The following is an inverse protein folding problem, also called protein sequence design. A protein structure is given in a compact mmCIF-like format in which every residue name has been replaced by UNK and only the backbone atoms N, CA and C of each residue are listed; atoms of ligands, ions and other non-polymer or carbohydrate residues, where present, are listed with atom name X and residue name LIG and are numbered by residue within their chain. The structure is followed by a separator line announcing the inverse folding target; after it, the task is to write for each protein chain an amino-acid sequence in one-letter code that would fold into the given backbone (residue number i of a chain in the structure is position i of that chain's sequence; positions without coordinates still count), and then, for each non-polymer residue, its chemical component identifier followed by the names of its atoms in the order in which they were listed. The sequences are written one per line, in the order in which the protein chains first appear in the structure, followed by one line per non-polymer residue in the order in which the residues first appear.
data_IF_693166050770
#
_entry.id   IF_693166050770
#
_cell.length_a   1.000
_cell.length_b   1.000
_cell.length_c   1.000
_cell.angle_alpha   90.00
_cell.angle_beta   90.00
_cell.angle_gamma   90.00
#
_symmetry.space_group_name_H-M   'P 1'
#
loop_
_entity.id
_entity.type
_entity.pdbx_description
1 polymer ?
#
# COMPACT_ATOMS: atom_id res chain seq x y z
N UNK A 1 21.13 -3.96 15.04
CA UNK A 1 19.80 -3.19 15.66
C UNK A 1 18.82 -3.51 14.48
N UNK A 2 18.00 -3.43 15.37
CA UNK A 2 16.49 -3.94 14.75
C UNK A 2 15.28 -2.67 14.61
N UNK A 3 14.75 -2.57 13.52
CA UNK A 3 14.12 -1.69 13.20
C UNK A 3 12.38 -2.23 13.51
N UNK A 4 11.67 -1.32 13.78
CA UNK A 4 9.99 -1.71 14.25
C UNK A 4 9.50 -0.58 13.33
N UNK A 5 9.02 -1.20 11.88
CA UNK A 5 7.90 -0.38 11.52
C UNK A 5 6.29 -0.89 11.35
N UNK A 6 5.53 0.20 11.45
CA UNK A 6 4.21 0.05 11.14
C UNK A 6 3.71 0.52 9.79
N UNK A 7 3.11 -0.65 9.28
CA UNK A 7 2.30 -0.50 7.84
C UNK A 7 1.46 -0.35 7.95
N UNK A 8 0.69 0.48 7.53
CA UNK A 8 -1.18 1.21 7.18
C UNK A 8 -1.46 1.54 5.54
N UNK A 9 -2.60 1.13 5.57
CA UNK A 9 -3.48 1.24 4.13
C UNK A 9 -4.46 2.25 4.07
N UNK A 10 -4.61 3.08 3.35
CA UNK A 10 -5.37 4.02 3.05
C UNK A 10 -6.58 3.43 2.49
N UNK A 11 -6.85 1.79 2.54
CA UNK A 11 -7.99 1.08 1.45
C UNK A 11 -8.59 0.55 2.24
N UNK A 12 -7.85 0.18 3.45
CA UNK A 12 -8.43 -0.04 4.78
C UNK A 12 -8.35 0.09 5.94
N UNK A 13 -8.93 0.85 6.84
CA UNK A 13 -8.57 1.79 8.55
C UNK A 13 -8.28 1.11 9.21
N UNK A 14 -8.66 -0.61 9.05
CA UNK A 14 -8.40 -1.27 10.08
C UNK A 14 -7.00 -1.92 9.83
N UNK A 15 -6.71 -2.60 8.80
CA UNK A 15 -5.64 -2.64 8.55
C UNK A 15 -3.86 -2.17 9.25
N UNK A 16 -3.50 -3.08 10.15
CA UNK A 16 -2.07 -2.72 10.40
C UNK A 16 -0.83 -4.03 10.55
N UNK A 17 0.06 -3.93 10.05
CA UNK A 17 1.25 -4.93 10.25
C UNK A 17 2.22 -3.78 10.82
N UNK A 18 2.51 -4.59 11.99
CA UNK A 18 3.95 -4.66 12.91
C UNK A 18 5.03 -5.56 12.41
N UNK A 19 6.06 -4.78 11.61
CA UNK A 19 7.13 -5.68 11.44
C UNK A 19 8.12 -5.52 12.25
N UNK A 20 9.47 -6.27 12.54
CA UNK A 20 10.77 -5.78 12.77
C UNK A 20 11.40 -6.42 11.93
N UNK A 21 12.93 -6.06 11.64
CA UNK A 21 13.70 -6.15 10.35
C UNK A 21 14.94 -5.12 11.29
N UNK A 22 15.82 -6.00 10.27
CA UNK A 22 17.58 -5.84 10.75
C UNK A 22 17.72 -4.51 9.69
N UNK A 23 18.36 -3.43 10.59
CA UNK A 23 18.96 -2.45 9.92
C UNK A 23 19.48 -2.06 8.92
N UNK A 24 20.26 -3.27 8.31
CA UNK A 24 21.25 -3.23 6.95
C UNK A 24 20.71 -4.30 6.83
N UNK A 25 19.34 -4.50 6.58
CA UNK A 25 18.72 -5.39 5.76
C UNK A 25 18.07 -4.14 4.26
N UNK A 26 18.69 -4.76 3.06
CA UNK A 26 18.77 -4.19 1.79
C UNK A 26 16.74 -3.96 1.41
N UNK A 27 16.37 -2.49 0.90
CA UNK A 27 15.09 -2.48 -0.01
C UNK A 27 14.46 -3.65 -0.69
N UNK A 28 15.53 -4.55 -1.09
CA UNK A 28 14.79 -5.54 -2.30
C UNK A 28 14.61 -6.40 -1.20
N UNK A 29 15.33 -6.94 -0.28
CA UNK A 29 14.97 -8.13 0.76
C UNK A 29 13.81 -7.11 1.65
N UNK A 30 13.40 -5.94 1.88
CA UNK A 30 12.41 -5.66 2.71
C UNK A 30 10.90 -5.64 1.58
N UNK A 31 10.84 -5.27 0.46
CA UNK A 31 10.28 -5.33 -0.73
C UNK A 31 9.70 -6.69 -0.77
N UNK A 32 10.75 -7.86 -0.90
CA UNK A 32 10.14 -9.57 -0.90
C UNK A 32 9.27 -9.94 0.36
N UNK A 33 10.22 -9.68 1.23
CA UNK A 33 9.51 -9.97 3.05
C UNK A 33 7.75 -9.08 2.73
N UNK A 34 7.85 -8.22 2.31
CA UNK A 34 6.44 -7.65 2.02
C UNK A 34 5.83 -8.46 1.54
N UNK A 35 6.01 -8.72 0.45
CA UNK A 35 5.38 -9.73 -0.25
C UNK A 35 4.58 -11.18 0.32
N UNK A 36 5.98 -11.45 0.47
CA UNK A 36 5.61 -12.95 1.80
C UNK A 36 4.55 -12.89 2.54
N UNK A 37 4.93 -11.75 3.43
CA UNK A 37 4.14 -11.41 4.57
C UNK A 37 2.22 -10.95 4.40
N UNK A 38 2.18 -10.42 3.45
CA UNK A 38 0.46 -10.38 2.60
C UNK A 38 0.41 -11.39 1.55
N UNK A 39 0.95 -12.33 1.48
CA UNK A 39 0.40 -13.05 0.34
C UNK A 39 0.26 -12.51 -1.21
N UNK A 40 1.11 -11.78 -1.31
CA UNK A 40 0.84 -11.05 -2.87
C UNK A 40 1.68 -11.66 -3.71
N UNK A 41 1.66 -11.61 -4.87
CA UNK A 41 2.17 -12.30 -5.86
C UNK A 41 3.49 -10.84 -6.60
N UNK A 42 4.71 -11.80 -6.98
CA UNK A 42 5.66 -10.84 -7.50
C UNK A 42 5.10 -9.48 -8.22
N UNK A 43 5.63 -8.47 -8.08
CA UNK A 43 5.25 -7.51 -8.87
C UNK A 43 5.93 -5.88 -8.90
N UNK A 44 6.11 -5.48 -10.10
CA UNK A 44 6.68 -3.94 -9.45
C UNK A 44 6.55 -2.96 -8.77
N UNK A 45 7.43 -2.51 -8.50
CA UNK A 45 6.82 -1.71 -7.04
C UNK A 45 8.10 -0.55 -6.92
N UNK A 46 8.04 0.70 -5.93
CA UNK A 46 9.37 1.98 -5.63
C UNK A 46 8.50 1.48 -4.27
N UNK A 47 10.15 1.67 -3.62
CA UNK A 47 9.65 2.34 -2.22
C UNK A 47 10.18 4.18 -2.59
N UNK A 48 9.38 4.95 -1.89
CA UNK A 48 9.68 6.53 -1.24
C UNK A 48 10.13 6.99 0.14
N UNK A 49 11.24 7.89 0.21
CA UNK A 49 11.42 8.13 1.86
C UNK A 49 10.10 9.24 2.00
N UNK A 50 9.62 9.66 2.55
CA UNK A 50 8.52 10.53 2.94
C UNK A 50 8.73 11.66 3.76
N UNK A 51 8.28 12.82 4.22
CA UNK A 51 7.96 14.00 5.21
C UNK A 51 6.63 13.29 5.77
N UNK A 52 6.88 14.47 7.09
CA UNK A 52 5.37 14.63 7.99
C UNK A 52 4.04 14.62 7.21
N UNK A 53 3.76 15.31 6.11
CA UNK A 53 2.64 15.12 5.07
C UNK A 53 2.76 13.82 4.28
N UNK A 54 3.56 13.00 4.41
CA UNK A 54 3.19 11.65 3.27
C UNK A 54 4.10 12.05 2.08
N UNK A 55 4.51 13.48 2.02
CA UNK A 55 5.40 13.57 0.77
C UNK A 55 5.91 12.89 0.32
N UNK A 56 5.43 12.04 -1.36
CA UNK A 56 7.22 11.64 -1.82
C UNK A 56 8.62 12.26 -1.71
N UNK A 57 9.37 12.04 -1.21
CA UNK A 57 10.80 12.68 -1.32
C UNK A 57 11.87 11.54 -2.46
N UNK A 58 12.62 10.95 -2.38
CA UNK A 58 13.72 9.90 -2.60
C UNK A 58 12.98 8.84 -3.35
N UNK A 59 13.13 8.08 -4.64
CA UNK A 59 13.03 6.88 -5.25
C UNK A 59 13.86 5.97 -4.98
N UNK A 60 13.19 4.84 -5.09
CA UNK A 60 14.16 3.50 -5.42
C UNK A 60 13.17 2.42 -5.90
N UNK A 61 14.04 1.97 -6.88
CA UNK A 61 13.14 1.12 -7.87
C UNK A 61 13.78 -0.01 -7.76
N UNK A 62 12.71 -1.13 -7.97
CA UNK A 62 13.29 -2.46 -8.39
C UNK A 62 14.18 -2.53 -9.09
N UNK A 63 14.02 -2.28 -10.72
CA UNK A 63 14.70 -2.25 -11.67
C UNK A 63 15.83 -0.86 -11.71
N UNK A 64 17.05 -1.75 -12.47
CA UNK A 64 17.46 -0.09 -13.00
C UNK A 64 17.10 0.65 -13.88
N UNK A 65 16.73 1.71 -13.47
CA UNK A 65 16.41 3.08 -14.19
C UNK A 65 17.34 3.77 -14.40
N UNK A 66 18.84 3.88 -14.06
CA UNK A 66 19.78 4.75 -14.59
C UNK A 66 19.86 4.97 -16.11
N UNK A 67 19.29 6.20 -16.30
CA UNK A 67 19.56 6.96 -17.85
C UNK A 67 20.98 7.63 -17.95
N UNK A 68 21.77 7.74 -16.74
CA UNK A 68 22.94 8.63 -16.79
C UNK A 68 22.64 10.39 -15.75
N UNK A 69 21.30 10.33 -15.73
CA UNK A 69 21.10 11.82 -15.05
C UNK A 69 21.64 11.49 -13.41
N UNK A 70 21.73 12.59 -12.83
CA UNK A 70 22.06 12.74 -11.80
C UNK A 70 20.86 12.59 -10.62
N UNK A 71 19.91 12.56 -11.27
CA UNK A 71 18.34 12.48 -10.12
C UNK A 71 17.57 10.94 -10.45
N UNK A 72 18.26 10.11 -11.37
CA UNK A 72 18.16 8.63 -11.58
C UNK A 72 17.75 8.06 -10.30
N UNK A 73 16.51 7.14 -9.74
CA UNK A 73 16.28 6.67 -8.72
C UNK A 73 17.39 5.33 -8.67
N UNK A 74 17.72 5.41 -7.29
CA UNK A 74 18.72 4.29 -6.90
C UNK A 74 17.72 2.66 -7.28
N UNK A 75 18.46 1.29 -7.32
CA UNK A 75 17.94 0.55 -7.25
C UNK A 75 17.80 -0.07 -5.47
N UNK A 76 16.75 -0.83 -4.99
CA UNK A 76 16.62 -1.18 -3.89
C UNK A 76 17.74 -2.53 -3.77
N UNK A 77 18.21 -2.99 -4.51
CA UNK A 77 19.44 -3.94 -4.13
C UNK A 77 20.80 -3.46 -2.90
N UNK A 78 20.76 -2.06 -3.96
CA UNK A 78 21.85 -1.01 -3.54
C UNK A 78 21.24 -0.33 -1.99
N UNK A 79 20.73 -0.45 -1.64
CA UNK A 79 20.22 0.61 -0.67
C UNK A 79 19.44 -0.12 0.77
N UNK A 80 20.08 0.05 1.70
CA UNK A 80 19.78 -0.81 2.71
C UNK A 80 18.82 0.48 3.72
N UNK A 81 18.22 -0.20 4.93
CA UNK A 81 17.28 0.34 5.65
C UNK A 81 17.74 1.69 6.47
N UNK A 82 19.30 1.82 7.02
CA UNK A 82 20.30 2.19 7.63
C UNK A 82 20.29 3.89 7.23
N UNK A 83 20.50 3.31 5.70
CA UNK A 83 20.85 4.26 4.74
C UNK A 83 19.89 5.48 5.02
N UNK A 84 18.72 5.32 4.90
CA UNK A 84 17.71 6.25 5.02
C UNK A 84 16.75 6.22 5.62
N UNK A 85 17.00 5.83 6.86
CA UNK A 85 16.29 5.98 8.23
C UNK A 85 16.98 6.40 8.92
N UNK A 86 16.76 7.02 9.98
CA UNK A 86 17.86 7.31 11.11
C UNK A 86 17.09 7.96 12.31
N UNK A 87 15.85 8.16 12.09
CA UNK A 87 14.86 8.62 13.34
C UNK A 87 13.70 8.38 13.55
N UNK A 88 13.35 7.66 14.92
CA UNK A 88 11.78 7.68 14.60
C UNK A 88 10.95 8.10 14.24
N UNK A 89 10.10 8.19 14.07
CA UNK A 89 8.46 8.57 12.33
C UNK A 89 8.92 8.77 11.19
N UNK A 90 10.88 8.72 11.16
CA UNK A 90 10.84 8.53 9.50
C UNK A 90 10.06 7.81 9.07
N UNK A 91 9.42 8.19 7.39
CA UNK A 91 8.27 7.18 6.61
C UNK A 91 8.51 6.64 5.74
N UNK A 92 8.66 5.87 5.31
CA UNK A 92 8.67 5.21 3.64
C UNK A 92 7.22 4.65 2.97
N UNK A 93 6.81 5.25 1.67
CA UNK A 93 5.60 4.62 1.23
C UNK A 93 6.39 3.42 0.14
N UNK A 94 5.58 2.54 0.42
CA UNK A 94 6.08 1.26 -0.53
C UNK A 94 4.60 1.52 -1.67
N UNK A 95 4.76 1.59 -3.07
CA UNK A 95 4.09 2.01 -4.10
C UNK A 95 3.91 0.45 -5.04
N UNK A 96 2.72 -0.47 -4.27
CA UNK A 96 2.87 -1.60 -4.91
C UNK A 96 2.22 -1.85 -6.01
N UNK A 97 0.98 -0.85 -6.86
CA UNK A 97 0.49 -0.67 -8.01
C UNK A 97 1.12 0.60 -8.56
N UNK A 98 2.30 0.73 -9.47
CA UNK A 98 2.42 1.79 -9.97
C UNK A 98 1.63 2.62 -11.21
N UNK A 99 0.39 1.83 -11.85
CA UNK A 99 -0.72 2.11 -12.77
C UNK A 99 -1.83 2.63 -11.95
N UNK A 100 -2.30 1.89 -10.79
CA UNK A 100 -3.01 2.74 -10.09
C UNK A 100 -2.61 3.27 -9.13
N UNK A 101 -1.11 3.77 -8.34
CA UNK A 101 -0.79 4.80 -7.18
C UNK A 101 -1.60 4.53 -6.52
N UNK A 102 -1.47 2.53 -5.79
CA UNK A 102 -1.64 2.38 -5.19
C UNK A 102 -0.66 1.69 -3.80
N UNK A 103 -0.68 1.62 -2.61
CA UNK A 103 0.65 2.26 -1.49
C UNK A 103 0.31 2.11 -0.51
N UNK A 104 1.24 1.67 0.57
CA UNK A 104 1.24 1.16 2.06
C UNK A 104 2.21 2.45 2.48
N UNK A 105 1.50 2.55 3.61
CA UNK A 105 2.34 3.53 4.06
C UNK A 105 3.22 3.44 5.61
N UNK A 106 4.76 3.69 5.89
CA UNK A 106 5.33 2.89 6.97
C UNK A 106 5.76 4.14 7.84
N UNK A 107 5.76 3.82 9.32
CA UNK A 107 6.65 4.68 9.83
C UNK A 107 7.45 4.20 10.81
N UNK A 108 8.85 4.17 10.95
CA UNK A 108 9.35 4.10 12.21
C UNK A 108 8.92 3.87 13.36
N UNK A 109 8.51 2.97 14.21
CA UNK A 109 7.96 3.22 15.38
C UNK A 109 9.66 2.61 16.84
N UNK A 110 10.19 2.35 16.46
CA UNK A 110 10.74 2.26 17.20
C UNK A 110 12.74 1.72 17.09
N UNK A 111 13.60 1.70 17.47
CA UNK A 111 14.81 0.98 17.19
C UNK A 111 15.37 0.04 18.72
N UNK A 112 15.67 -1.12 18.32
CA UNK A 112 16.38 -1.85 19.36
C UNK A 112 17.40 -2.94 19.08
N UNK A 113 18.00 -3.48 20.52
CA UNK A 113 19.61 -4.27 19.81
C UNK A 113 18.34 -5.37 19.29
N UNK A 114 19.85 -6.16 18.43
CA UNK A 114 19.16 -7.28 18.33
C UNK A 114 20.24 -8.32 19.55
N UNK A 115 18.66 -9.42 19.78
CA UNK A 115 19.06 -10.47 20.42
C UNK A 115 19.94 -11.27 20.02
N UNK A 116 20.54 -11.56 20.55
CA UNK A 116 21.86 -12.85 20.46
C UNK A 116 20.91 -14.62 19.85
N UNK A 117 20.88 -15.03 18.24
CA UNK A 117 20.77 -15.47 17.93
C UNK A 117 19.21 -15.48 17.51
N UNK A 118 18.37 -14.30 17.69
CA UNK A 118 17.37 -14.26 17.11
C UNK A 118 17.40 -14.05 15.85
N UNK A 119 16.42 -13.92 14.98
CA UNK A 119 15.96 -13.89 13.25
C UNK A 119 14.77 -13.10 13.21
N UNK A 120 15.73 -11.85 12.67
CA UNK A 120 14.73 -10.63 12.36
C UNK A 120 14.45 -10.44 11.01
N UNK A 121 13.15 -10.96 11.26
CA UNK A 121 12.22 -10.30 9.83
C UNK A 121 10.81 -11.18 9.64
N UNK A 122 10.13 -10.36 10.90
CA UNK A 122 9.16 -10.92 11.36
C UNK A 122 8.25 -10.21 11.39
N UNK A 123 6.83 -10.65 11.24
CA UNK A 123 5.51 -9.74 11.76
C UNK A 123 5.62 -10.16 13.26
N UNK A 124 5.41 -9.12 13.72
CA UNK A 124 5.03 -9.26 15.23
C UNK A 124 3.72 -9.05 15.98
N UNK A 125 2.77 -8.27 14.88
CA UNK A 125 1.52 -7.61 14.79
C UNK A 125 0.49 -7.82 13.43
N UNK A 126 -0.75 -8.13 13.43
CA UNK A 126 -1.33 -8.59 12.16
C UNK A 126 -3.04 -7.98 12.80
N UNK A 127 -3.49 -6.93 12.39
CA UNK A 127 -4.90 -6.66 12.20
C UNK A 127 -5.72 -6.61 11.01
N UNK A 128 -6.74 -6.90 10.85
CA UNK A 128 -7.55 -6.86 9.22
C UNK A 128 -6.56 -7.43 8.04
N UNK A 129 -7.26 -8.18 7.42
CA UNK A 129 -7.04 -8.63 6.00
C UNK A 129 -6.47 -7.83 5.32
N UNK A 130 -5.41 -7.96 4.62
CA UNK A 130 -4.57 -7.53 3.43
C UNK A 130 -5.52 -6.68 1.93
N UNK A 131 -5.38 -5.49 1.92
CA UNK A 131 -6.31 -5.03 0.73
C UNK A 131 -6.30 -5.91 -0.76
N UNK A 132 -6.95 -6.42 -1.51
CA UNK A 132 -6.18 -7.46 -2.69
C UNK A 132 -5.66 -6.72 -3.57
N UNK A 133 -4.93 -7.06 -4.25
CA UNK A 133 -3.74 -6.66 -4.65
C UNK A 133 -4.24 -6.20 -6.11
N UNK A 134 -5.29 -6.79 -6.76
CA UNK A 134 -5.43 -6.24 -8.03
C UNK A 134 -6.91 -5.77 -8.46
N UNK A 135 -7.62 -5.76 -7.37
CA UNK A 135 -8.92 -5.26 -7.71
C UNK A 135 -9.16 -4.41 -6.27
N UNK A 136 -8.67 -3.26 -6.09
CA UNK A 136 -9.52 -2.15 -4.82
C UNK A 136 -10.77 -2.35 -4.50
N UNK A 137 -11.78 -2.56 -5.56
CA UNK A 137 -12.81 -2.26 -4.86
C UNK A 137 -13.53 -3.70 -3.74
N UNK A 138 -12.46 -4.78 -3.88
CA UNK A 138 -13.02 -5.67 -2.85
C UNK A 138 -12.73 -5.58 -1.38
N UNK A 139 -11.87 -4.36 -1.21
CA UNK A 139 -11.48 -4.06 0.03
C UNK A 139 -12.28 -2.51 0.57
N UNK A 140 -13.52 -2.11 0.38
CA UNK A 140 -14.92 -1.67 0.69
C UNK A 140 -15.45 -2.33 2.05
N UNK A 141 -15.56 -2.23 2.75
CA UNK A 141 -16.76 -2.71 3.89
C UNK A 141 -17.46 -2.61 3.23
N UNK A 142 -18.13 -3.47 2.76
CA UNK A 142 -19.69 -3.71 2.69
C UNK A 142 -20.45 -2.78 3.78
N UNK A 143 -20.49 -1.67 3.27
CA UNK A 143 -21.34 -0.66 3.46
C UNK A 143 -22.29 -1.25 2.75
N UNK A 144 -23.57 -0.98 3.08
CA UNK A 144 -25.01 -1.61 2.98
C UNK A 144 -25.32 -0.89 1.67
N UNK A 145 -24.76 -1.28 0.57
CA UNK A 145 -25.17 -0.54 -0.72
C UNK A 145 -26.06 -0.76 -1.71
N UNK A 146 -26.61 -1.48 -1.21
CA UNK A 146 -28.05 -2.43 -1.69
C UNK A 146 -29.29 -2.03 -1.92
N UNK A 147 -29.69 -0.79 -0.39
CA UNK A 147 -30.41 -0.17 -0.15
C UNK A 147 -30.42 1.36 -1.23
N UNK A 148 -29.52 2.19 -1.15
CA UNK A 148 -30.00 3.43 -1.36
C UNK A 148 -29.51 3.43 -3.25
N UNK A 149 -29.45 2.53 -3.72
CA UNK A 149 -29.11 2.32 -5.30
C UNK A 149 -30.68 1.78 -5.66
N UNK A 150 -30.77 0.91 -5.29
CA UNK A 150 -31.82 -0.24 -5.63
C UNK A 150 -33.29 1.04 -5.47
N UNK A 151 -33.20 1.73 -4.10
CA UNK A 151 -34.30 2.75 -4.04
C UNK A 151 -34.61 3.71 -4.59
N UNK A 152 -33.28 4.19 -5.24
CA UNK A 152 -33.08 5.41 -6.35
C UNK A 152 -33.62 4.73 -8.09
N UNK A 153 -33.34 3.48 -7.95
CA UNK A 153 -33.67 2.74 -9.52
C UNK A 153 -34.99 2.34 -9.71
N UNK A 154 -35.59 2.07 -8.01
CA UNK A 154 -36.73 1.53 -8.11
C UNK A 154 -38.37 2.71 -8.92
N UNK A 155 -37.72 3.96 -8.46
CA UNK A 155 -38.72 4.71 -8.60
C UNK A 155 -38.37 5.22 -10.18
N UNK A 156 -37.71 4.39 -11.17
CA UNK A 156 -37.60 4.38 -12.90
C UNK A 156 -38.69 3.85 -13.34
N UNK A 157 -38.90 3.05 -12.85
CA UNK A 157 -39.57 1.97 -14.02
C UNK A 157 -41.40 2.26 -13.76
N UNK A 158 -41.86 3.63 -13.26
CA UNK A 158 -43.00 3.70 -13.16
C UNK A 158 -43.33 4.82 -14.56
N UNK A 159 -42.45 5.17 -14.82
CA UNK A 159 -42.89 5.77 -16.32
C UNK A 159 -43.01 5.15 -18.04
N UNK A 160 -43.85 3.78 -17.67
CA UNK A 160 -44.70 3.85 -19.14
C UNK A 160 -45.38 5.17 -19.56
N UNK A 161 -45.10 5.83 -20.54
CA UNK A 161 -45.57 6.63 -21.35
C UNK A 161 -46.96 5.97 -22.10
N UNK A 162 -48.17 6.45 -21.18
CA UNK A 162 -49.52 6.43 -22.06
C UNK A 162 -49.57 7.31 -23.46
N UNK A 163 -48.55 6.61 -24.66
CA UNK A 163 -49.17 7.37 -26.07
C UNK A 163 -49.85 6.73 -26.80
N UNK A 164 -51.37 7.04 -25.99
CA UNK A 164 -52.54 7.15 -26.95
C UNK A 164 -52.38 8.24 -28.19
N UNK A 165 -51.67 7.99 -29.17
CA UNK A 165 -52.14 8.78 -30.50
C UNK A 165 -53.50 8.51 -31.57
N UNK A 166 -53.89 8.99 -31.05
CA UNK A 166 -55.53 8.64 -31.54
C UNK A 166 -55.51 9.63 -33.38
N UNK A 167 -55.43 9.08 -33.93
CA UNK A 167 -55.30 9.91 -35.04
C UNK A 167 -56.62 9.79 -35.70
N UNK A 168 -57.25 10.81 -35.69
CA UNK A 168 -58.48 11.08 -36.11
C UNK A 168 -58.25 12.08 -37.09
N UNK A 169 -58.60 11.76 -38.51
CA UNK A 169 -58.93 12.65 -39.77
C UNK A 169 -60.24 13.03 -39.42
#
# INVERSE_FOLDING_TARGET
MVFRFRMLSDENDRFVRDYEVMYDMTLLDFHNFILSSLEYEPCMASFFTADDRWEKKREFTLMDMNDGSADAPETMERVRLGQIIHNNRDRLIYLFDLFGDRAYYRELTGACEAEKGASYRREIFAEAEAPDQYDPSKNRPEEDEGSAFDEMMGDFSDFEGDDNYDDEY
#
